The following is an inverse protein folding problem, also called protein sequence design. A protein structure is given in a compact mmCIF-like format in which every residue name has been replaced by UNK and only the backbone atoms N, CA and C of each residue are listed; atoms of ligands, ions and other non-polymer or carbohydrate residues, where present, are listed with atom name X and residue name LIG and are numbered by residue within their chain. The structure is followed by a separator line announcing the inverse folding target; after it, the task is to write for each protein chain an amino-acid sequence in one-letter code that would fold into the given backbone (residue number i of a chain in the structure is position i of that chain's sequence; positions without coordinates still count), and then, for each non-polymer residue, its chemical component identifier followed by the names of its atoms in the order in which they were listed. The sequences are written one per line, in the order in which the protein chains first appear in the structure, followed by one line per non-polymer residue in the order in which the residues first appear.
data_IF_729628932331
#
_entry.id   IF_729628932331
#
_cell.length_a   1.000
_cell.length_b   1.000
_cell.length_c   1.000
_cell.angle_alpha   90.00
_cell.angle_beta   90.00
_cell.angle_gamma   90.00
#
_symmetry.space_group_name_H-M   'P 1'
#
loop_
_entity.id
_entity.type
_entity.pdbx_description
1 polymer ?
#
# COMPACT_ATOMS: atom_id res chain seq x y z
N UNK A 1 0.73 -14.02 40.15
CA UNK A 1 -0.03 -13.02 39.19
C UNK A 1 1.34 -11.82 38.65
N UNK A 2 2.16 -11.74 39.30
CA UNK A 2 3.45 -10.40 39.00
C UNK A 2 4.00 -11.03 37.91
N UNK A 3 3.78 -11.66 36.86
CA UNK A 3 4.62 -12.06 35.69
C UNK A 3 4.34 -12.40 34.05
N UNK A 4 2.82 -12.46 34.49
CA UNK A 4 1.75 -12.28 33.61
C UNK A 4 1.46 -10.80 33.06
N UNK A 5 1.73 -10.29 33.69
CA UNK A 5 1.24 -8.45 33.75
C UNK A 5 1.99 -7.88 32.74
N UNK A 6 3.83 -8.43 33.42
CA UNK A 6 5.24 -8.12 32.50
C UNK A 6 4.85 -8.38 31.06
N UNK A 7 4.54 -9.72 30.49
CA UNK A 7 4.63 -10.04 29.32
C UNK A 7 3.69 -9.14 28.46
N UNK A 8 2.60 -9.24 29.22
CA UNK A 8 1.14 -8.08 28.66
C UNK A 8 2.23 -7.06 28.53
N UNK A 9 2.60 -5.67 28.94
CA UNK A 9 3.30 -4.64 29.27
C UNK A 9 4.24 -5.02 28.07
N UNK A 10 5.06 -6.05 27.95
CA UNK A 10 5.87 -5.99 26.52
C UNK A 10 5.53 -6.12 25.51
N UNK A 11 4.36 -6.16 25.09
CA UNK A 11 3.67 -6.41 23.83
C UNK A 11 2.89 -5.59 23.65
N UNK A 12 2.37 -4.85 24.23
CA UNK A 12 1.60 -3.74 24.28
C UNK A 12 2.74 -2.28 24.20
N UNK A 13 3.84 -2.59 24.56
CA UNK A 13 4.90 -1.53 24.51
C UNK A 13 5.82 -1.98 22.29
N UNK A 14 5.69 -2.59 22.46
CA UNK A 14 6.54 -3.41 21.37
C UNK A 14 5.29 -2.68 20.14
N UNK A 15 3.93 -3.27 20.52
CA UNK A 15 2.98 -2.59 19.39
C UNK A 15 2.85 -0.80 19.33
N UNK A 16 2.96 -0.28 20.13
CA UNK A 16 3.05 0.80 20.44
C UNK A 16 4.65 1.70 20.13
N UNK A 17 5.45 0.75 19.75
CA UNK A 17 6.95 1.19 19.24
C UNK A 17 6.88 1.25 17.55
N UNK A 18 5.95 0.07 16.67
CA UNK A 18 5.74 -0.28 15.52
C UNK A 18 5.10 0.85 15.07
N UNK A 19 3.82 0.96 15.80
CA UNK A 19 3.23 2.45 15.24
C UNK A 19 3.93 3.56 15.31
N UNK A 20 4.73 4.06 16.49
CA UNK A 20 5.74 4.97 16.56
C UNK A 20 6.84 5.04 15.64
N UNK A 21 7.23 3.80 15.41
CA UNK A 21 8.59 4.12 14.17
C UNK A 21 7.93 3.99 12.86
N UNK A 22 6.62 3.56 12.24
CA UNK A 22 6.11 3.87 11.22
C UNK A 22 5.56 5.25 10.91
N UNK A 23 5.11 5.99 11.92
CA UNK A 23 4.39 7.31 12.21
C UNK A 23 5.50 8.36 12.08
N UNK A 24 6.77 7.94 12.73
CA UNK A 24 8.06 8.53 12.67
C UNK A 24 8.93 9.67 11.65
N UNK A 25 8.26 8.68 10.66
CA UNK A 25 9.14 9.23 9.40
C UNK A 25 8.23 10.05 8.31
N UNK A 26 6.88 10.23 8.77
CA UNK A 26 6.40 10.90 7.66
C UNK A 26 6.20 12.35 7.78
N UNK A 27 7.16 12.93 8.89
CA UNK A 27 7.26 14.94 8.84
C UNK A 27 8.33 15.18 8.24
N UNK A 28 9.19 14.73 7.43
CA UNK A 28 10.52 15.25 7.05
C UNK A 28 10.50 15.58 5.39
N UNK A 29 9.60 14.67 4.48
CA UNK A 29 10.07 14.76 2.97
C UNK A 29 9.28 15.74 2.19
N UNK A 30 8.79 16.78 2.71
CA UNK A 30 8.60 17.76 1.89
C UNK A 30 9.50 18.77 1.29
N UNK A 31 10.04 17.75 -0.16
CA UNK A 31 10.62 18.61 -1.02
C UNK A 31 11.59 17.51 -1.92
N UNK A 32 11.65 16.69 -1.57
CA UNK A 32 13.32 15.65 -1.84
C UNK A 32 12.22 14.78 -3.19
N UNK A 33 13.28 14.94 -4.61
CA UNK A 33 12.60 14.39 -5.56
C UNK A 33 12.68 12.59 -5.38
N UNK A 34 11.17 12.44 -5.17
CA UNK A 34 11.08 10.57 -4.60
C UNK A 34 11.32 9.98 -5.91
N UNK A 35 12.41 9.19 -5.85
CA UNK A 35 12.56 7.77 -6.99
C UNK A 35 11.93 6.73 -6.71
N UNK A 36 11.51 5.46 -7.83
CA UNK A 36 10.96 4.44 -7.55
C UNK A 36 11.61 3.73 -6.88
N UNK A 37 13.31 3.82 -6.66
CA UNK A 37 14.25 3.05 -5.97
C UNK A 37 14.10 3.15 -4.74
N UNK A 38 13.29 4.80 -4.38
CA UNK A 38 13.25 4.40 -2.84
C UNK A 38 11.61 3.62 -1.63
N UNK A 39 11.44 3.05 -3.05
CA UNK A 39 10.28 1.37 -2.36
C UNK A 39 10.86 0.61 -2.75
N UNK A 40 11.10 -0.44 -2.17
CA UNK A 40 11.53 -1.59 -2.30
C UNK A 40 10.60 -2.46 -2.74
N UNK A 41 10.61 -3.70 -3.40
CA UNK A 41 9.69 -4.65 -3.97
C UNK A 41 9.84 -5.88 -2.62
N UNK A 42 8.27 -5.96 -2.08
CA UNK A 42 8.52 -7.51 -1.56
C UNK A 42 7.45 -8.35 -2.12
N UNK A 43 8.08 -9.90 -1.69
CA UNK A 43 7.47 -10.75 -2.67
C UNK A 43 6.29 -10.86 -1.39
N UNK A 44 4.78 -11.16 -2.16
CA UNK A 44 3.59 -12.09 -1.45
C UNK A 44 3.93 -12.73 -1.97
N UNK A 45 3.62 -13.94 -1.00
CA UNK A 45 3.29 -15.48 -1.37
C UNK A 45 2.14 -16.20 -0.43
N UNK A 46 2.05 -17.40 -0.23
CA UNK A 46 1.19 -18.12 0.62
C UNK A 46 1.53 -18.18 2.05
N UNK A 47 2.51 -18.22 2.34
CA UNK A 47 3.64 -18.03 3.81
C UNK A 47 3.96 -16.35 3.96
N UNK A 48 3.73 -15.47 3.23
CA UNK A 48 3.66 -14.15 3.48
C UNK A 48 2.92 -13.75 4.91
N UNK A 49 3.48 -13.27 5.73
CA UNK A 49 2.65 -12.06 6.86
C UNK A 49 2.26 -10.83 6.72
N UNK A 50 1.00 -10.62 6.24
CA UNK A 50 0.83 -8.94 5.95
C UNK A 50 1.18 -8.44 7.20
N UNK A 51 1.70 -6.85 6.87
CA UNK A 51 2.34 -6.16 8.03
C UNK A 51 0.96 -5.08 8.32
N UNK A 52 0.34 -4.72 7.55
CA UNK A 52 -1.54 -4.27 7.64
C UNK A 52 -2.21 -4.41 6.79
N UNK A 53 -3.58 -4.05 6.73
CA UNK A 53 -4.84 -4.36 6.64
C UNK A 53 -5.18 -4.52 5.07
N UNK A 54 -4.14 -3.23 4.37
CA UNK A 54 -3.77 -3.53 2.73
C UNK A 54 -3.17 -4.50 2.55
N UNK A 55 -2.25 -4.97 3.38
CA UNK A 55 -1.94 -6.06 2.56
C UNK A 55 -1.97 -7.31 2.52
N UNK A 56 -2.64 -7.37 3.92
CA UNK A 56 -4.29 -9.01 4.25
C UNK A 56 -5.17 -8.89 2.80
N UNK A 57 -5.75 -7.42 2.75
CA UNK A 57 -6.55 -7.45 1.52
C UNK A 57 -5.75 -7.79 0.33
N UNK A 58 -4.86 -7.33 -0.42
CA UNK A 58 -4.11 -7.83 -1.43
C UNK A 58 -3.53 -9.14 -1.68
N UNK A 59 -3.15 -9.98 -1.00
CA UNK A 59 -2.63 -10.93 -0.35
C UNK A 59 -3.84 -11.97 -0.44
N UNK A 60 -5.06 -11.55 -0.06
CA UNK A 60 -6.63 -12.67 -0.05
C UNK A 60 -7.06 -12.48 -1.58
N UNK A 61 -6.86 -11.01 -2.03
CA UNK A 61 -6.93 -11.00 -3.19
C UNK A 61 -6.47 -11.43 -4.29
N UNK A 62 -5.20 -11.77 -4.03
CA UNK A 62 -4.49 -12.79 -5.05
C UNK A 62 -4.52 -13.70 -5.13
N UNK A 63 -4.57 -14.88 -3.98
CA UNK A 63 -4.85 -15.78 -3.58
C UNK A 63 -6.59 -15.72 -4.20
N UNK A 64 -7.45 -15.34 -4.07
CA UNK A 64 -8.87 -16.05 -5.06
C UNK A 64 -8.34 -15.80 -6.55
N UNK A 65 -7.90 -14.76 -6.76
CA UNK A 65 -7.27 -15.14 -8.17
C UNK A 65 -6.25 -16.11 -8.91
N UNK A 66 -5.70 -16.90 -7.96
CA UNK A 66 -4.76 -17.55 -8.67
C UNK A 66 -3.38 -16.97 -9.04
N UNK A 67 -3.27 -15.65 -8.73
CA UNK A 67 -2.06 -15.21 -9.05
C UNK A 67 -0.64 -15.11 -8.26
N UNK A 68 -1.00 -15.33 -7.18
CA UNK A 68 0.45 -15.89 -6.36
C UNK A 68 1.09 -16.32 -7.14
N UNK A 69 2.90 -16.25 -6.50
CA UNK A 69 3.03 -15.18 -5.70
C UNK A 69 3.10 -13.63 -6.77
N UNK A 70 3.02 -12.65 -6.03
CA UNK A 70 3.27 -10.95 -7.05
C UNK A 70 4.25 -10.61 -5.86
N UNK A 71 4.68 -9.56 -6.44
CA UNK A 71 5.39 -8.36 -5.52
C UNK A 71 4.96 -7.21 -5.56
N UNK A 72 4.45 -6.42 -4.42
CA UNK A 72 4.18 -5.56 -4.18
C UNK A 72 5.35 -4.51 -3.72
N UNK A 73 5.21 -2.98 -4.06
CA UNK A 73 5.82 -2.38 -3.72
C UNK A 73 4.97 -1.08 -3.20
N UNK A 74 4.37 -0.62 -1.76
CA UNK A 74 3.95 0.08 -0.79
C UNK A 74 4.57 1.62 -1.04
N UNK A 75 3.24 2.33 -1.73
CA UNK A 75 4.22 4.15 -1.59
C UNK A 75 3.22 4.70 -0.46
N UNK A 76 2.38 4.09 0.51
CA UNK A 76 1.93 4.66 1.46
C UNK A 76 0.69 5.77 1.44
N UNK A 77 0.69 6.47 2.06
CA UNK A 77 0.36 7.92 1.52
C UNK A 77 1.43 8.99 0.75
N UNK A 78 2.43 8.99 0.35
CA UNK A 78 2.99 9.51 -0.50
C UNK A 78 2.35 10.38 -1.62
N UNK A 79 2.12 11.45 -1.02
CA UNK A 79 1.63 12.39 -1.61
C UNK A 79 1.96 12.95 -3.21
N UNK A 80 3.57 13.20 -3.23
CA UNK A 80 4.83 12.86 -4.20
C UNK A 80 4.45 11.96 -5.10
N UNK A 81 3.96 10.75 -4.83
CA UNK A 81 3.87 9.52 -5.94
C UNK A 81 2.22 9.54 -5.98
N UNK A 82 1.87 10.28 -5.31
CA UNK A 82 0.13 10.14 -5.88
C UNK A 82 -0.04 11.21 -7.03
N UNK A 83 0.54 11.93 -7.25
CA UNK A 83 1.14 13.25 -8.11
C UNK A 83 0.98 12.46 -9.42
N UNK A 84 2.18 11.92 -9.32
CA UNK A 84 2.68 11.10 -10.73
C UNK A 84 1.55 9.52 -11.18
N UNK A 85 0.82 9.60 -10.42
CA UNK A 85 -0.07 7.99 -10.66
C UNK A 85 -1.28 8.46 -11.43
N UNK A 86 -1.68 8.21 -12.79
CA UNK A 86 -2.26 7.81 -13.79
C UNK A 86 -3.13 6.81 -13.81
N UNK A 87 -4.01 6.86 -13.49
CA UNK A 87 -5.51 5.99 -13.77
C UNK A 87 -6.74 6.14 -14.64
N UNK A 88 -7.69 5.50 -14.39
CA UNK A 88 -9.32 5.73 -15.77
C UNK A 88 -9.55 6.56 -14.92
N UNK A 89 -9.62 6.74 -13.70
CA UNK A 89 -10.67 8.16 -12.90
C UNK A 89 -9.88 9.37 -12.44
N UNK A 90 -8.10 9.05 -11.92
CA UNK A 90 -7.87 10.19 -11.62
C UNK A 90 -6.18 10.14 -12.24
N UNK A 91 -5.94 11.44 -12.65
CA UNK A 91 -4.92 11.80 -13.40
C UNK A 91 -3.89 13.01 -12.18
N UNK A 92 -3.21 12.52 -11.44
CA UNK A 92 -2.20 12.77 -10.53
C UNK A 92 -3.02 13.48 -9.87
N UNK A 93 -4.10 12.99 -8.65
CA UNK A 93 -4.98 13.47 -7.99
C UNK A 93 -4.02 14.27 -6.56
N UNK A 94 -4.85 14.94 -6.29
CA UNK A 94 -4.53 15.76 -4.85
C UNK A 94 -5.60 14.81 -3.30
N UNK A 95 -4.58 14.44 -2.50
CA UNK A 95 -5.85 14.25 -1.01
C UNK A 95 -7.71 14.68 -1.38
N UNK A 96 -7.43 16.00 -1.27
CA UNK A 96 -8.96 16.82 -1.36
C UNK A 96 -9.90 16.26 -2.64
N UNK A 97 -8.77 16.19 -3.65
CA UNK A 97 -9.79 15.46 -4.62
C UNK A 97 -10.47 14.06 -4.74
N UNK A 98 -9.21 13.04 -3.90
CA UNK A 98 -10.17 11.75 -3.40
C UNK A 98 -11.22 12.08 -2.68
N UNK A 99 -11.05 12.80 -1.27
CA UNK A 99 -12.16 12.88 -0.75
C UNK A 99 -13.10 13.63 -0.83
N UNK A 100 -13.60 14.09 -2.60
CA UNK A 100 -14.55 14.57 -3.19
C UNK A 100 -14.95 13.85 -3.78
N UNK A 101 -14.21 12.27 -4.04
CA UNK A 101 -14.55 11.11 -5.58
C UNK A 101 -14.89 10.03 -4.40
N UNK A 102 -14.71 10.01 -3.19
CA UNK A 102 -14.87 9.34 -1.73
C UNK A 102 -15.42 9.69 -1.10
N UNK A 103 -16.59 10.40 -0.86
CA UNK A 103 -17.38 10.88 0.62
C UNK A 103 -17.07 9.92 1.35
N UNK A 104 -16.22 10.44 2.61
CA UNK A 104 -16.18 9.37 4.15
C UNK A 104 -15.03 8.99 4.00
N UNK A 105 -13.94 9.55 3.12
CA UNK A 105 -12.38 8.92 2.99
C UNK A 105 -11.64 9.14 4.07
N UNK A 106 -11.28 7.76 4.63
CA UNK A 106 -10.57 7.54 5.97
C UNK A 106 -9.20 7.74 6.31
N UNK A 107 -8.86 7.14 4.76
CA UNK A 107 -7.69 6.16 4.60
C UNK A 107 -7.36 6.11 3.13
N UNK A 108 -6.02 6.40 2.69
CA UNK A 108 -5.80 5.98 1.24
C UNK A 108 -4.44 5.26 1.33
N UNK A 109 -4.17 4.47 0.12
CA UNK A 109 -2.81 3.98 -0.04
C UNK A 109 -2.77 3.47 -1.76
N UNK A 110 -1.34 3.84 -2.09
CA UNK A 110 -0.92 3.61 -3.26
C UNK A 110 -0.19 2.49 -3.29
N UNK A 111 0.04 1.44 -4.16
CA UNK A 111 1.08 0.62 -4.75
C UNK A 111 1.31 0.41 -5.58
N UNK A 112 2.35 -0.01 -6.22
CA UNK A 112 2.48 -0.83 -7.05
C UNK A 112 2.38 -2.23 -6.91
N UNK A 113 1.77 -3.32 -7.86
CA UNK A 113 1.53 -5.10 -7.89
C UNK A 113 2.04 -5.24 -9.59
N UNK A 114 3.06 -6.47 -9.44
CA UNK A 114 3.59 -6.62 -10.16
C UNK A 114 3.47 -8.40 -9.96
N UNK A 115 2.29 -8.96 -11.12
CA UNK A 115 2.55 -10.27 -10.94
C UNK A 115 2.54 -10.92 -12.75
N UNK A 116 3.07 -11.94 -12.78
CA UNK A 116 2.86 -13.19 -13.65
C UNK A 116 1.46 -13.51 -14.18
N UNK A 117 1.76 -13.09 -15.76
CA UNK A 117 0.47 -13.68 -16.62
C UNK A 117 0.89 -14.46 -17.58
N UNK A 118 0.60 -16.22 -17.31
CA UNK A 118 0.97 -17.25 -18.20
C UNK A 118 0.35 -17.51 -19.30
N UNK A 119 -0.71 -16.50 -19.61
CA UNK A 119 -1.35 -17.56 -20.70
C UNK A 119 -1.57 -15.97 -21.79
N UNK A 120 -1.90 -15.81 -23.16
CA UNK A 120 -1.12 -16.69 -23.91
C UNK A 120 0.15 -16.52 -24.25
N UNK A 121 1.00 -15.81 -23.55
CA UNK A 121 2.53 -15.63 -23.37
C UNK A 121 2.78 -14.97 -22.04
N UNK A 122 4.33 -15.34 -20.93
CA UNK A 122 4.36 -14.97 -20.24
C UNK A 122 5.00 -13.17 -20.31
N UNK A 123 4.18 -13.08 -19.21
CA UNK A 123 4.59 -11.59 -19.61
C UNK A 123 4.40 -10.92 -18.03
N UNK A 124 5.09 -10.19 -17.33
CA UNK A 124 5.39 -9.37 -16.14
C UNK A 124 4.81 -8.11 -16.49
N UNK A 125 3.44 -7.99 -15.74
CA UNK A 125 2.40 -6.68 -15.78
C UNK A 125 2.54 -6.46 -13.99
N UNK A 126 3.09 -4.88 -14.04
CA UNK A 126 3.18 -3.64 -13.40
C UNK A 126 1.71 -2.89 -13.66
N UNK A 127 1.27 -2.81 -12.34
CA UNK A 127 -0.03 -1.89 -12.45
C UNK A 127 0.40 -1.51 -11.22
N UNK A 128 0.17 0.16 -10.89
CA UNK A 128 -0.29 1.17 -10.25
C UNK A 128 -1.72 1.11 -9.30
N UNK A 129 -1.99 0.49 -8.24
CA UNK A 129 -3.46 0.62 -7.26
C UNK A 129 -3.47 1.32 -6.32
N UNK A 130 -4.64 2.50 -6.82
CA UNK A 130 -4.86 3.53 -5.38
C UNK A 130 -5.94 2.61 -4.60
N UNK A 131 -5.80 2.18 -3.36
CA UNK A 131 -6.42 1.73 -2.52
C UNK A 131 -7.00 2.64 -1.27
N UNK A 132 -8.27 2.85 -0.90
CA UNK A 132 -8.89 3.78 -0.28
C UNK A 132 -10.23 3.14 0.72
N UNK A 133 -10.34 4.03 2.07
CA UNK A 133 -10.59 3.22 2.94
C UNK A 133 -12.01 4.29 3.07
N UNK A 134 -12.99 3.84 2.85
CA UNK A 134 -14.14 4.67 3.30
C UNK A 134 -15.27 3.59 4.14
N UNK A 135 -15.56 4.13 5.67
CA UNK A 135 -16.59 3.66 6.41
C UNK A 135 -16.07 2.55 7.42
N UNK A 136 -14.75 2.43 7.30
CA UNK A 136 -13.63 1.27 7.73
C UNK A 136 -13.15 -0.13 6.85
N UNK A 137 -13.84 -0.05 5.32
CA UNK A 137 -13.82 -1.08 4.81
C UNK A 137 -12.62 -0.44 3.40
N UNK A 138 -11.26 -1.29 3.81
CA UNK A 138 -10.88 -0.91 2.33
C UNK A 138 -10.83 -1.39 1.04
N UNK A 139 -10.97 -0.57 -0.31
CA UNK A 139 -11.58 -0.86 -1.35
C UNK A 139 -10.52 -0.42 -2.88
N UNK A 140 -10.37 -0.71 -3.80
CA UNK A 140 -10.09 -0.20 -5.22
C UNK A 140 -10.44 0.72 -5.27
N UNK A 141 -9.85 2.44 -5.43
CA UNK A 141 -10.15 3.24 -5.69
C UNK A 141 -10.09 3.86 -7.24
N UNK A 142 -8.87 3.33 -7.53
CA UNK A 142 -8.48 2.93 -8.83
C UNK A 142 -7.36 2.20 -9.24
N UNK A 143 -7.05 2.00 -10.65
CA UNK A 143 -5.79 1.30 -11.06
C UNK A 143 -5.45 1.71 -12.18
N UNK A 144 -4.34 2.02 -12.78
CA UNK A 144 -3.27 2.95 -13.56
C UNK A 144 -1.57 2.42 -13.43
N UNK A 145 -1.02 3.61 -13.89
CA UNK A 145 0.42 3.40 -13.33
C UNK A 145 0.87 4.60 -13.00
N UNK A 146 2.00 4.76 -12.39
CA UNK A 146 3.27 5.65 -12.02
C UNK A 146 3.86 6.17 -12.73
N UNK A 147 3.67 7.38 -13.30
CA UNK A 147 4.93 7.96 -14.36
C UNK A 147 5.99 8.56 -14.02
N UNK A 148 6.99 7.93 -14.01
CA UNK A 148 8.35 8.29 -13.35
C UNK A 148 8.84 9.31 -14.53
N UNK A 149 9.56 10.22 -13.89
CA UNK A 149 10.48 11.00 -15.05
C UNK A 149 11.44 10.47 -15.08
N UNK A 150 11.55 10.67 -16.39
CA UNK A 150 13.22 10.18 -16.87
C UNK A 150 14.52 10.67 -16.63
#
# INVERSE_FOLDING_TARGET
MARIWKIILIIIVIDVVIIAGYFGLRALSSGEDVSPNDFEWVMIDENYSPSNLVEQFIQEDAIQKGTLPIYLRNYDQNETVLRKFRGSRFAGPKRAELNMMFPGLEDWLLVDIRYKVSQPREREVTRAVLYVMVKGEWMVGDSGQIIWKK
#
